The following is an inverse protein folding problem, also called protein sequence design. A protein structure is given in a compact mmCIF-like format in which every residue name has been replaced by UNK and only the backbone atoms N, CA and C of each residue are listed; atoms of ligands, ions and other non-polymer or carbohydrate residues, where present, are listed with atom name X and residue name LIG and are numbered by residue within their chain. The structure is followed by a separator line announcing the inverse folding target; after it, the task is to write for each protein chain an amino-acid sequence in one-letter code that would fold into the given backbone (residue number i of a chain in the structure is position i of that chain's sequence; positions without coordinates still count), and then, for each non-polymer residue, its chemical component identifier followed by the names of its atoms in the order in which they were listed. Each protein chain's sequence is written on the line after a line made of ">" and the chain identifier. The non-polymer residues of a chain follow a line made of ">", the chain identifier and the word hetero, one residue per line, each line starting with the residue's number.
data_IF_065873090042
#
_entry.id   IF_065873090042
#
_cell.length_a   1.000
_cell.length_b   1.000
_cell.length_c   1.000
_cell.angle_alpha   90.00
_cell.angle_beta   90.00
_cell.angle_gamma   90.00
#
_symmetry.space_group_name_H-M   'P 1'
#
loop_
_entity.id
_entity.type
_entity.pdbx_description
1 polymer ?
#
# COMPACT_ATOMS: atom_id res chain seq x y z
N UNK A 1 0.73 -41.60 -20.46
CA UNK A 1 -0.01 -40.93 -19.29
C UNK A 1 0.71 -41.75 -17.65
N UNK A 2 1.30 -40.37 -17.17
CA UNK A 2 1.92 -40.36 -16.19
C UNK A 2 2.14 -39.11 -15.31
N UNK A 3 1.36 -38.82 -14.88
CA UNK A 3 1.63 -37.79 -13.39
C UNK A 3 2.62 -36.95 -12.75
N UNK A 4 3.16 -35.48 -13.58
CA UNK A 4 4.37 -35.46 -12.86
C UNK A 4 4.22 -34.47 -11.92
N UNK A 5 3.55 -35.08 -10.24
CA UNK A 5 3.85 -34.14 -8.94
C UNK A 5 5.02 -33.48 -8.84
N UNK A 6 4.37 -32.03 -9.27
CA UNK A 6 5.74 -31.07 -8.82
C UNK A 6 6.17 -31.07 -7.37
N UNK A 7 6.91 -31.51 -6.88
CA UNK A 7 7.34 -32.10 -5.83
C UNK A 7 7.53 -30.65 -4.83
N UNK A 8 6.60 -30.42 -3.78
CA UNK A 8 7.21 -29.27 -2.35
C UNK A 8 9.07 -29.64 -2.08
N UNK A 9 8.97 -28.71 -2.03
CA UNK A 9 10.66 -29.21 -1.83
C UNK A 9 10.82 -29.22 -0.39
N UNK A 10 10.92 -30.31 0.55
CA UNK A 10 11.06 -30.74 1.66
C UNK A 10 12.04 -30.21 2.52
N UNK A 11 11.70 -30.16 4.03
CA UNK A 11 11.70 -28.99 5.08
C UNK A 11 13.34 -28.90 5.37
N UNK A 12 13.74 -27.21 4.48
CA UNK A 12 14.75 -26.56 4.86
C UNK A 12 14.72 -26.10 6.21
N UNK A 13 15.47 -26.81 7.03
CA UNK A 13 15.81 -26.12 8.38
C UNK A 13 15.91 -24.72 8.55
N UNK A 14 14.81 -24.07 9.15
CA UNK A 14 14.75 -22.76 9.39
C UNK A 14 15.61 -22.43 10.47
N UNK A 15 17.00 -22.11 10.48
CA UNK A 15 17.61 -21.60 11.44
C UNK A 15 16.87 -20.34 12.54
N UNK A 16 17.10 -20.80 13.41
CA UNK A 16 16.23 -20.01 14.50
C UNK A 16 16.80 -19.04 14.39
N UNK A 17 18.38 -18.32 14.12
CA UNK A 17 18.60 -16.64 13.62
C UNK A 17 17.82 -15.92 12.79
N UNK A 18 17.16 -16.69 11.77
CA UNK A 18 16.67 -16.07 10.56
C UNK A 18 15.27 -15.76 10.90
N UNK A 19 14.51 -16.40 11.44
CA UNK A 19 13.20 -16.53 12.32
C UNK A 19 13.29 -15.27 13.52
N UNK A 20 14.29 -14.93 13.99
CA UNK A 20 14.71 -13.76 14.55
C UNK A 20 15.25 -12.85 14.10
N UNK A 21 16.06 -12.73 13.14
CA UNK A 21 15.75 -11.20 12.11
C UNK A 21 14.88 -10.83 11.59
N UNK A 22 13.87 -12.21 10.97
CA UNK A 22 12.66 -11.55 10.53
C UNK A 22 11.98 -10.98 11.04
N UNK A 23 11.90 -11.46 12.33
CA UNK A 23 10.89 -10.85 13.38
C UNK A 23 10.96 -9.46 14.11
N UNK A 24 12.84 -8.96 13.63
CA UNK A 24 12.77 -7.95 14.23
C UNK A 24 13.16 -7.02 13.31
N UNK A 25 13.11 -7.45 11.84
CA UNK A 25 12.69 -6.38 11.16
C UNK A 25 11.26 -5.82 11.01
N UNK A 26 10.17 -6.91 10.83
CA UNK A 26 8.97 -7.17 10.91
C UNK A 26 8.11 -5.98 12.08
N UNK A 27 8.87 -6.50 13.34
CA UNK A 27 9.01 -5.15 14.30
C UNK A 27 9.47 -3.23 14.27
N UNK A 28 10.55 -3.35 13.74
CA UNK A 28 10.97 -2.34 12.42
C UNK A 28 10.38 -1.37 11.74
N UNK A 29 9.72 -2.65 11.40
CA UNK A 29 8.44 -1.95 10.32
C UNK A 29 7.22 -1.54 10.33
N UNK A 30 6.69 -2.05 11.88
CA UNK A 30 5.52 -1.75 12.14
C UNK A 30 5.96 0.11 13.25
N UNK A 31 6.89 -0.13 14.00
CA UNK A 31 7.29 1.17 14.74
C UNK A 31 7.07 2.13 13.77
N UNK A 32 8.22 1.81 12.67
CA UNK A 32 7.91 3.10 12.06
C UNK A 32 6.77 3.45 11.35
N UNK A 33 5.99 2.66 10.59
CA UNK A 33 4.72 2.38 10.31
C UNK A 33 3.48 2.98 10.78
N UNK A 34 3.82 3.15 12.57
CA UNK A 34 2.73 3.63 13.84
C UNK A 34 3.75 4.91 13.70
N UNK A 35 5.05 5.25 13.85
CA UNK A 35 5.75 6.19 13.86
C UNK A 35 4.72 7.43 13.07
N UNK A 36 4.81 6.89 11.43
CA UNK A 36 4.34 7.42 10.74
C UNK A 36 2.99 7.92 10.11
N UNK A 37 2.15 7.44 10.59
CA UNK A 37 0.80 7.26 11.03
C UNK A 37 0.41 8.51 11.94
N UNK A 38 1.19 8.35 12.87
CA UNK A 38 0.92 9.86 14.33
C UNK A 38 1.58 11.02 13.55
N UNK A 39 3.04 10.78 12.73
CA UNK A 39 3.75 12.34 13.00
C UNK A 39 3.86 12.83 11.67
N UNK A 40 3.20 11.80 10.49
CA UNK A 40 3.00 12.72 8.99
C UNK A 40 1.97 13.01 8.90
N UNK A 41 1.93 14.77 8.66
CA UNK A 41 0.74 15.34 8.30
C UNK A 41 0.42 15.38 6.72
N UNK A 42 -0.93 15.15 6.72
CA UNK A 42 -1.97 15.06 5.49
C UNK A 42 -2.19 16.68 5.12
N UNK A 43 -2.89 17.08 4.12
CA UNK A 43 -3.22 18.10 3.94
C UNK A 43 -5.06 18.08 4.27
N UNK A 44 -5.50 18.70 5.03
CA UNK A 44 -7.02 18.84 4.82
C UNK A 44 -7.78 19.55 3.68
N UNK A 45 -8.78 18.75 3.21
CA UNK A 45 -9.71 19.59 2.17
C UNK A 45 -11.30 19.45 2.58
N UNK A 46 -11.91 20.70 1.74
CA UNK A 46 -13.22 20.57 1.35
C UNK A 46 -13.48 19.78 0.42
N UNK A 47 -14.65 19.65 0.12
CA UNK A 47 -15.49 18.87 -1.35
C UNK A 47 -14.91 19.51 -2.31
N UNK A 48 -14.31 20.36 -2.72
CA UNK A 48 -14.11 21.56 -3.82
C UNK A 48 -12.59 21.40 -3.58
N UNK A 49 -11.66 20.26 -2.84
CA UNK A 49 -9.90 20.28 -2.93
C UNK A 49 -9.37 21.94 -2.30
N UNK A 50 -10.19 22.41 -1.51
CA UNK A 50 -9.61 23.78 -1.01
C UNK A 50 -8.99 23.23 -0.08
N UNK A 51 -7.71 23.78 1.19
CA UNK A 51 -7.12 23.33 1.92
C UNK A 51 -7.86 23.98 2.90
N UNK A 52 -8.29 23.27 4.58
CA UNK A 52 -8.74 23.87 5.05
C UNK A 52 -7.90 23.39 6.39
N UNK A 53 -6.66 22.58 6.29
CA UNK A 53 -6.18 22.99 7.28
C UNK A 53 -4.80 21.20 6.86
N UNK A 54 -4.33 21.07 8.23
CA UNK A 54 -3.36 19.56 8.30
C UNK A 54 -4.33 18.94 9.31
N UNK A 55 -3.82 17.74 9.77
CA UNK A 55 -4.27 16.34 10.81
C UNK A 55 -3.03 15.17 10.20
N UNK A 56 -3.36 14.63 11.57
CA UNK A 56 -2.19 13.66 11.46
C UNK A 56 -2.35 12.68 10.38
N UNK A 57 -2.14 11.93 9.68
CA UNK A 57 -2.21 10.69 8.81
C UNK A 57 -3.34 9.76 9.48
N UNK A 58 -2.92 9.41 11.05
CA UNK A 58 -3.76 7.99 11.37
C UNK A 58 -4.79 8.66 11.65
N UNK A 59 -5.81 10.10 11.98
CA UNK A 59 -6.57 10.80 11.96
C UNK A 59 -7.60 11.02 10.56
N UNK A 60 -6.64 11.17 9.71
CA UNK A 60 -7.09 10.92 8.26
C UNK A 60 -7.62 9.78 7.62
N UNK A 61 -7.18 8.56 8.09
CA UNK A 61 -7.56 7.34 7.95
C UNK A 61 -8.33 6.41 8.85
N UNK A 62 -9.07 7.21 10.05
CA UNK A 62 -9.51 6.81 10.85
C UNK A 62 -10.93 6.93 9.80
N UNK A 63 -11.63 5.51 10.27
CA UNK A 63 -13.22 5.19 9.32
C UNK A 63 -14.35 6.57 10.30
N UNK A 64 -14.06 6.39 11.60
CA UNK A 64 -14.71 7.76 13.02
C UNK A 64 -14.87 8.92 12.11
N UNK A 65 -13.51 9.39 11.94
CA UNK A 65 -13.54 10.69 11.42
C UNK A 65 -14.26 10.79 9.67
N UNK A 66 -13.94 9.68 9.38
CA UNK A 66 -14.57 9.66 8.05
C UNK A 66 -15.60 9.81 7.78
N UNK A 67 -16.50 9.04 7.99
CA UNK A 67 -17.88 8.63 7.76
C UNK A 67 -18.37 9.68 9.10
N UNK A 68 -18.37 9.98 10.17
CA UNK A 68 -19.29 11.02 10.82
C UNK A 68 -18.39 12.66 10.91
N UNK A 69 -17.43 12.84 10.04
CA UNK A 69 -17.05 14.14 10.37
C UNK A 69 -16.46 14.45 9.23
N UNK A 70 -17.07 13.53 7.98
CA UNK A 70 -16.51 14.11 6.94
C UNK A 70 -15.20 14.12 6.30
N UNK A 71 -14.14 13.51 7.15
CA UNK A 71 -12.85 14.37 7.30
C UNK A 71 -12.01 13.68 5.82
N UNK A 72 -11.70 14.73 4.62
CA UNK A 72 -10.88 14.65 3.59
C UNK A 72 -9.85 14.86 3.83
N UNK A 73 -9.01 14.37 2.65
CA UNK A 73 -7.33 14.88 2.95
C UNK A 73 -6.46 14.76 1.34
N UNK A 74 -6.13 15.55 1.02
CA UNK A 74 -5.69 15.45 -0.42
C UNK A 74 -4.72 14.29 -0.33
N UNK A 75 -4.89 13.08 -1.89
CA UNK A 75 -3.72 12.60 -2.28
C UNK A 75 -3.92 12.45 -3.91
N UNK A 76 -2.42 11.99 -4.04
CA UNK A 76 -2.30 11.48 -5.66
C UNK A 76 -1.50 10.10 -5.55
N UNK A 77 -2.12 9.91 -6.82
CA UNK A 77 -1.60 8.52 -7.49
C UNK A 77 -1.00 9.01 -8.79
N UNK A 78 0.49 8.11 -8.79
CA UNK A 78 1.19 7.36 -10.07
C UNK A 78 1.39 6.78 -10.71
N UNK A 79 1.05 7.06 -11.90
CA UNK A 79 1.69 5.94 -13.25
C UNK A 79 2.91 5.93 -13.72
N UNK A 80 3.26 5.00 -13.55
CA UNK A 80 4.75 4.82 -14.47
C UNK A 80 4.69 3.79 -15.41
N UNK A 81 4.89 4.23 -16.59
CA UNK A 81 4.98 3.51 -18.05
C UNK A 81 6.76 3.60 -18.39
N UNK A 82 7.22 2.12 -18.88
CA UNK A 82 8.75 2.27 -19.35
C UNK A 82 8.08 2.41 -21.12
N UNK A 83 9.46 2.30 -21.97
CA UNK A 83 9.54 2.73 -23.28
C UNK A 83 9.18 2.26 -23.98
N UNK A 84 8.36 0.68 -23.36
CA UNK A 84 7.29 -0.37 -24.27
C UNK A 84 5.76 0.07 -23.78
N UNK A 85 5.38 1.24 -22.77
CA UNK A 85 4.33 1.65 -22.53
C UNK A 85 3.46 0.32 -21.63
N UNK A 86 4.53 -0.21 -20.60
CA UNK A 86 3.73 -1.14 -19.98
C UNK A 86 3.64 -0.42 -18.51
N UNK A 87 2.50 -0.22 -17.85
CA UNK A 87 2.49 0.41 -16.55
C UNK A 87 3.21 -0.87 -15.37
N UNK A 88 4.16 0.24 -14.18
CA UNK A 88 4.60 -0.93 -13.10
C UNK A 88 3.33 -0.75 -12.25
N UNK A 89 2.80 -2.00 -11.73
CA UNK A 89 1.83 -2.56 -10.98
C UNK A 89 2.79 -2.82 -9.49
N UNK A 90 2.24 -2.53 -8.50
CA UNK A 90 2.91 -2.24 -6.93
C UNK A 90 1.84 -3.61 -6.43
N UNK A 91 2.59 -4.24 -5.63
CA UNK A 91 1.65 -5.22 -4.22
C UNK A 91 2.20 -4.51 -3.01
N UNK A 92 1.34 -4.08 -2.54
CA UNK A 92 1.56 -3.38 -0.93
C UNK A 92 2.59 -4.39 -0.12
N UNK A 93 3.33 -3.81 0.46
CA UNK A 93 3.65 -4.65 1.71
C UNK A 93 2.74 -4.98 3.07
N UNK A 94 2.72 -6.22 3.47
CA UNK A 94 2.32 -6.92 4.42
C UNK A 94 2.40 -5.76 5.99
N UNK A 95 3.59 -5.39 5.80
CA UNK A 95 3.48 -4.22 6.72
C UNK A 95 2.67 -2.94 7.06
N UNK A 96 1.77 -2.49 5.31
CA UNK A 96 1.22 -1.46 5.22
C UNK A 96 0.05 -1.54 6.54
N UNK A 97 0.11 -0.57 7.35
CA UNK A 97 -1.31 -0.03 8.58
C UNK A 97 -2.60 -0.41 7.41
N UNK A 98 -2.80 0.20 6.32
CA UNK A 98 -4.00 0.75 5.65
C UNK A 98 -3.69 -0.25 4.18
N UNK A 99 -4.25 -0.94 3.99
CA UNK A 99 -4.39 -2.11 2.93
C UNK A 99 -3.34 -3.11 2.79
N UNK A 100 -3.41 -3.52 3.51
CA UNK A 100 -1.66 -4.69 3.28
C UNK A 100 -1.95 -5.72 2.62
N UNK A 101 -1.17 -6.05 1.46
CA UNK A 101 -0.67 -7.45 0.40
C UNK A 101 -1.94 -7.09 -0.88
N UNK A 102 -2.74 -5.56 -0.92
CA UNK A 102 -3.20 -5.43 -1.91
C UNK A 102 -2.16 -5.48 -3.37
N UNK A 103 -2.53 -5.79 -4.48
CA UNK A 103 -2.21 -5.78 -5.28
C UNK A 103 -3.06 -4.57 -6.32
N UNK A 104 -2.39 -3.90 -6.67
CA UNK A 104 -2.59 -3.12 -7.77
C UNK A 104 -3.49 -3.52 -9.07
N UNK A 105 -4.71 -3.59 -9.60
CA UNK A 105 -5.13 -4.21 -10.61
C UNK A 105 -5.15 -2.91 -11.54
N UNK A 106 -4.57 -3.55 -12.95
CA UNK A 106 -4.49 -3.29 -14.33
C UNK A 106 -5.78 -2.95 -14.95
N UNK A 107 -6.51 -3.51 -14.66
CA UNK A 107 -8.00 -4.16 -15.44
C UNK A 107 -8.87 -2.54 -15.81
N UNK A 108 -8.55 -1.16 -14.84
CA UNK A 108 -9.17 -0.46 -14.79
C UNK A 108 -8.69 0.40 -15.78
N UNK A 109 -7.18 0.56 -16.04
CA UNK A 109 -6.12 1.26 -17.13
C UNK A 109 -6.35 1.01 -18.38
N UNK A 110 -6.72 0.00 -18.66
CA UNK A 110 -6.64 -0.59 -20.40
C UNK A 110 -7.88 0.79 -21.11
N UNK A 111 -8.65 0.90 -20.71
CA UNK A 111 -9.81 1.83 -21.46
C UNK A 111 -9.45 3.30 -21.81
N UNK A 112 -8.59 3.62 -21.19
CA UNK A 112 -8.12 5.08 -22.02
C UNK A 112 -6.96 5.19 -22.27
N UNK A 113 -6.87 4.31 -23.56
CA UNK A 113 -6.12 3.82 -24.54
C UNK A 113 -5.92 5.08 -26.05
N UNK A 114 -7.25 5.70 -25.85
CA UNK A 114 -7.62 6.31 -27.17
C UNK A 114 -7.29 8.40 -26.51
N UNK A 115 -7.31 8.41 -25.20
CA UNK A 115 -7.04 9.61 -24.95
C UNK A 115 -6.01 10.66 -24.14
N UNK A 116 -5.18 10.34 -24.85
CA UNK A 116 -3.80 11.11 -24.09
C UNK A 116 -3.08 11.72 -25.48
N UNK A 117 -3.26 12.98 -25.93
CA UNK A 117 -2.56 13.39 -26.77
C UNK A 117 -1.27 13.20 -26.96
#
# INVERSE_FOLDING_TARGET
>A
MNNGIFSKPSNRCYNNKALVEDSIISTNYANRQEKAMKEEQCILVDENDQCIGHSSKEECHLWTNIEKNGMLHRAFSAFVFNDRNELLLQKRSKHKLTFPEIKMKSEFIQERRHQVP
#
